data_IF_786225477949
#
_entry.id   IF_786225477949
#
_cell.length_a   1.000
_cell.length_b   1.000
_cell.length_c   1.000
_cell.angle_alpha   90.00
_cell.angle_beta   90.00
_cell.angle_gamma   90.00
#
_symmetry.space_group_name_H-M   'P 1'
#
loop_
_entity.id
_entity.type
_entity.pdbx_description
1 polymer ?
#
# COMPACT_ATOMS: atom_id res chain seq x y z
N UNK A 1 -1.97 -20.89 8.67
CA UNK A 1 -1.10 -19.71 7.84
C UNK A 1 -1.46 -18.63 7.44
N UNK A 2 -0.93 -17.51 7.83
CA UNK A 2 -0.99 -16.06 7.06
C UNK A 2 -0.73 -16.39 5.30
N UNK A 3 -2.04 -15.74 4.68
CA UNK A 3 -1.74 -16.08 3.03
C UNK A 3 -1.80 -14.46 2.78
N UNK A 4 -0.26 -14.24 2.53
CA UNK A 4 0.63 -12.98 2.15
C UNK A 4 0.02 -12.79 0.78
N UNK A 5 -0.53 -13.53 0.10
CA UNK A 5 -1.07 -12.86 -1.56
C UNK A 5 -2.39 -11.89 -0.92
N UNK A 6 -3.64 -12.77 -0.12
CA UNK A 6 -4.50 -11.69 0.56
C UNK A 6 -4.07 -10.54 1.27
N UNK A 7 -3.07 -10.55 1.35
CA UNK A 7 -2.64 -9.28 2.74
C UNK A 7 -2.06 -8.02 1.49
N UNK A 8 -1.06 -8.92 0.47
CA UNK A 8 -0.60 -7.50 -0.53
C UNK A 8 -2.23 -6.61 -1.47
N UNK A 9 -2.88 -8.18 -1.47
CA UNK A 9 -4.21 -7.70 -2.60
C UNK A 9 -5.21 -6.89 -1.57
N UNK A 10 -5.40 -6.81 -0.24
CA UNK A 10 -6.07 -5.98 0.59
C UNK A 10 -5.33 -4.74 0.63
N UNK A 11 -3.84 -4.72 0.89
CA UNK A 11 -2.96 -3.41 0.67
C UNK A 11 -3.54 -2.49 -0.79
N UNK A 12 -3.48 -3.22 -1.45
CA UNK A 12 -3.88 -3.22 -3.10
C UNK A 12 -4.73 -2.58 -3.02
N UNK A 13 -5.99 -3.17 -2.78
CA UNK A 13 -7.40 -2.71 -2.59
C UNK A 13 -7.79 -1.53 -1.92
N UNK A 14 -7.31 -0.83 -0.82
CA UNK A 14 -7.10 0.38 0.13
C UNK A 14 -6.51 1.30 -0.65
N UNK A 15 -5.30 1.44 -1.35
CA UNK A 15 -4.96 2.15 -1.91
C UNK A 15 -5.47 2.61 -3.25
N UNK A 16 -6.33 1.73 -3.95
CA UNK A 16 -6.80 2.09 -4.99
C UNK A 16 -8.56 2.35 -4.72
N UNK A 17 -9.28 2.99 -3.52
CA UNK A 17 -10.28 3.04 -3.14
C UNK A 17 -10.22 4.53 -2.84
N UNK A 18 -11.00 5.49 -3.96
CA UNK A 18 -11.13 7.04 -4.01
C UNK A 18 -12.25 7.37 -3.16
N UNK A 19 -13.20 6.07 -2.47
CA UNK A 19 -14.24 6.68 -1.99
C UNK A 19 -14.09 6.91 -0.37
N UNK A 20 -13.61 7.72 0.41
CA UNK A 20 -13.77 7.80 1.95
C UNK A 20 -14.50 6.76 2.91
N UNK A 21 -15.88 6.18 2.51
CA UNK A 21 -16.51 6.03 3.78
C UNK A 21 -16.54 4.23 3.23
N UNK A 22 -15.99 4.26 1.80
CA UNK A 22 -15.37 2.41 1.79
C UNK A 22 -14.47 2.76 1.71
N UNK A 23 -13.56 3.05 1.60
CA UNK A 23 -11.83 3.04 2.56
C UNK A 23 -11.68 2.44 3.65
N UNK A 24 -12.43 3.11 4.49
CA UNK A 24 -12.52 3.01 6.15
C UNK A 24 -12.92 1.31 6.44
N UNK A 25 -13.81 0.36 5.88
CA UNK A 25 -13.66 -0.83 6.12
C UNK A 25 -12.46 -1.22 5.40
N UNK A 26 -12.05 -1.37 4.34
CA UNK A 26 -10.49 -1.62 3.58
C UNK A 26 -9.72 -1.13 4.65
N UNK A 27 -9.35 -0.14 5.34
CA UNK A 27 -8.31 -0.05 6.39
C UNK A 27 -8.26 -0.93 7.49
N UNK A 28 -9.69 -1.00 7.81
CA UNK A 28 -9.53 -2.05 9.18
C UNK A 28 -9.96 -3.49 8.53
N UNK A 29 -9.87 -3.74 7.72
CA UNK A 29 -9.01 -4.83 7.02
C UNK A 29 -8.06 -5.44 6.89
N UNK A 30 -7.44 -4.31 6.47
CA UNK A 30 -5.66 -4.34 6.07
C UNK A 30 -4.80 -4.02 6.63
N UNK A 31 -5.14 -3.29 7.96
CA UNK A 31 -4.00 -2.51 8.71
C UNK A 31 -4.59 -2.66 10.28
N UNK A 32 -3.74 -2.60 11.17
CA UNK A 32 -3.91 -2.68 12.82
C UNK A 32 -4.27 -0.84 13.24
N UNK A 33 -4.72 -0.92 14.25
CA UNK A 33 -5.48 0.68 14.36
C UNK A 33 -4.63 1.33 14.29
N UNK A 34 -3.01 0.27 15.65
CA UNK A 34 -2.24 1.91 15.46
C UNK A 34 -0.71 1.37 14.14
N UNK A 35 -1.06 0.82 13.14
CA UNK A 35 -0.69 1.27 11.93
C UNK A 35 0.41 2.27 11.92
N UNK A 36 1.95 2.27 11.21
CA UNK A 36 2.45 2.86 10.71
C UNK A 36 3.17 3.00 9.45
N UNK A 37 3.02 4.15 8.31
CA UNK A 37 3.57 3.89 7.22
C UNK A 37 4.52 4.77 7.22
N UNK A 38 5.76 4.31 6.52
CA UNK A 38 7.21 5.37 5.84
C UNK A 38 7.15 4.76 4.77
N UNK A 39 7.47 5.48 3.90
CA UNK A 39 8.72 5.78 2.88
C UNK A 39 9.69 7.33 2.60
N UNK A 40 10.27 7.17 1.29
CA UNK A 40 10.97 8.34 1.41
C UNK A 40 10.49 9.42 1.40
N UNK A 41 9.08 9.95 1.01
CA UNK A 41 7.83 11.10 0.42
C UNK A 41 6.96 10.89 1.60
N UNK A 42 6.60 9.98 2.21
CA UNK A 42 5.29 10.00 2.82
C UNK A 42 5.24 9.25 4.70
N UNK A 43 4.85 9.94 5.43
CA UNK A 43 4.76 9.03 6.91
C UNK A 43 3.25 9.55 7.05
N UNK A 44 2.62 8.56 8.11
CA UNK A 44 1.12 8.52 8.29
C UNK A 44 1.50 7.66 9.41
N UNK A 45 0.25 7.65 10.96
CA UNK A 45 -0.01 6.87 11.81
C UNK A 45 -1.82 6.81 11.68
N UNK A 46 -1.76 5.49 12.36
CA UNK A 46 -3.05 4.67 12.19
C UNK A 46 -3.89 5.43 10.96
N UNK A 47 -4.94 4.69 11.24
CA UNK A 47 -6.33 4.83 9.79
C UNK A 47 -6.78 6.06 9.33
N UNK A 48 -6.44 6.66 10.07
CA UNK A 48 -6.86 8.56 9.59
C UNK A 48 -5.39 8.84 8.88
N UNK A 49 -4.09 8.37 9.20
CA UNK A 49 -2.91 9.21 8.67
C UNK A 49 -2.83 8.64 7.58
N UNK A 50 -2.94 6.84 7.32
CA UNK A 50 -3.01 6.17 6.37
C UNK A 50 -3.95 6.83 5.03
N UNK A 51 -4.95 6.77 5.25
CA UNK A 51 -6.02 7.33 4.59
C UNK A 51 -6.24 8.67 4.13
N UNK A 52 -5.32 9.64 4.66
CA UNK A 52 -4.81 11.06 4.20
C UNK A 52 -3.52 10.85 3.44
N UNK A 53 -2.56 9.80 3.30
CA UNK A 53 -1.64 9.99 2.44
C UNK A 53 -2.07 9.28 0.86
N UNK A 54 -3.20 8.10 1.11
CA UNK A 54 -4.18 7.61 -0.17
C UNK A 54 -4.49 9.00 -0.84
N UNK A 55 -5.67 9.41 -0.20
CA UNK A 55 -5.77 11.06 -0.71
C UNK A 55 -4.91 11.85 -1.33
N UNK A 56 -4.05 12.01 -0.50
CA UNK A 56 -2.86 12.92 -1.52
C UNK A 56 -2.65 12.27 -2.68
N UNK A 57 -2.37 10.87 -2.57
CA UNK A 57 -1.74 10.03 -4.02
C UNK A 57 -2.96 10.07 -5.19
N UNK A 58 -4.28 10.00 -4.62
CA UNK A 58 -5.35 9.94 -5.56
C UNK A 58 -5.32 11.88 -6.10
N UNK A 59 -5.00 12.47 -5.29
CA UNK A 59 -4.93 13.96 -5.65
C UNK A 59 -3.76 14.11 -6.74
N UNK A 60 -2.82 13.65 -6.17
CA UNK A 60 -1.88 13.68 -6.89
C UNK A 60 -1.59 13.08 -8.71
N UNK A 61 -1.94 12.03 -8.49
CA UNK A 61 -1.70 11.31 -9.40
C UNK A 61 -3.12 10.95 -10.16
N UNK A 62 -4.37 11.72 -10.28
CA UNK A 62 -5.74 11.27 -10.76
C UNK A 62 -5.54 9.95 -11.86
N UNK A 63 -6.43 9.55 -11.83
CA UNK A 63 -6.81 7.94 -12.40
C UNK A 63 -5.94 7.07 -12.58
N UNK A 64 -4.55 7.20 -11.82
CA UNK A 64 -3.62 6.10 -11.40
C UNK A 64 -3.92 4.97 -10.58
N UNK A 65 -3.73 3.77 -10.94
CA UNK A 65 -3.95 2.31 -9.82
C UNK A 65 -2.64 1.78 -9.37
N UNK A 66 -2.51 1.34 -8.82
CA UNK A 66 -1.94 0.53 -8.10
C UNK A 66 -2.15 -1.02 -8.55
N UNK A 67 -1.20 -1.85 -8.78
CA UNK A 67 -1.18 -2.90 -9.21
C UNK A 67 0.27 -3.98 -8.60
N UNK A 68 -0.07 -4.93 -8.05
CA UNK A 68 0.87 -6.04 -6.92
C UNK A 68 1.85 -6.25 -8.57
N UNK A 69 3.10 -6.00 -8.42
CA UNK A 69 4.46 -6.82 -9.46
C UNK A 69 4.99 -8.25 -8.66
N UNK A 70 4.87 -9.09 -9.43
CA UNK A 70 5.70 -9.98 -8.98
C UNK A 70 4.91 -11.12 -7.76
N UNK A 71 5.36 -11.42 -6.93
CA UNK A 71 4.49 -12.34 -6.14
C UNK A 71 5.21 -12.31 -4.85
N UNK A 72 4.18 -11.78 -3.64
CA UNK A 72 4.60 -11.68 -2.41
C UNK A 72 5.24 -12.72 -1.87
N UNK A 73 6.45 -12.56 -1.05
CA UNK A 73 7.13 -13.31 0.17
C UNK A 73 7.34 -12.91 1.42
N UNK A 74 7.66 -13.93 2.05
CA UNK A 74 7.95 -13.47 3.33
C UNK A 74 8.64 -14.46 4.76
N UNK A 75 8.55 -14.25 5.72
CA UNK A 75 9.03 -15.19 6.63
C UNK A 75 8.69 -14.65 8.21
N UNK A 76 8.67 -15.75 8.87
CA UNK A 76 7.75 -15.54 10.45
C UNK A 76 6.70 -14.07 10.40
N UNK A 77 6.74 -12.95 11.12
CA UNK A 77 5.55 -11.81 10.84
C UNK A 77 5.83 -10.97 9.85
N UNK A 78 6.74 -11.25 8.94
CA UNK A 78 7.47 -9.74 7.68
C UNK A 78 6.88 -10.17 6.47
N UNK A 79 6.20 -9.31 5.46
CA UNK A 79 6.09 -9.62 4.43
C UNK A 79 6.58 -8.26 3.66
N UNK A 80 7.35 -9.11 2.11
CA UNK A 80 7.72 -7.89 1.32
C UNK A 80 6.53 -8.13 -0.17
N UNK A 81 6.67 -6.93 -0.92
CA UNK A 81 5.64 -7.19 -2.00
C UNK A 81 6.23 -5.62 -2.69
N UNK A 82 6.28 -5.67 -4.05
CA UNK A 82 6.18 -5.13 -5.04
C UNK A 82 4.90 -4.32 -5.68
N UNK A 83 5.11 -3.03 -6.14
CA UNK A 83 3.81 -2.88 -6.51
C UNK A 83 4.17 -1.52 -8.04
N UNK A 84 2.92 -1.04 -9.27
CA UNK A 84 3.30 -0.35 -9.55
C UNK A 84 2.90 0.18 -9.47
N UNK A 85 2.42 2.18 -10.29
CA UNK A 85 1.68 2.65 -10.31
C UNK A 85 1.72 3.80 -11.64
N UNK A 86 0.34 3.59 -11.97
CA UNK A 86 0.44 4.11 -13.29
C UNK A 86 -1.13 4.14 -13.48
N UNK A 87 -1.43 4.50 -14.98
CA UNK A 87 -2.39 4.81 -16.01
C UNK A 87 -2.64 2.99 -16.03
N UNK A 88 -4.12 2.76 -15.93
CA UNK A 88 -4.53 1.58 -16.41
C UNK A 88 -4.14 1.35 -18.06
N UNK A 89 -3.89 0.03 -18.31
CA UNK A 89 -3.14 -0.33 -19.69
C UNK A 89 -2.16 0.20 -20.26
N UNK A 90 -1.26 0.94 -19.26
CA UNK A 90 -0.06 1.45 -19.68
C UNK A 90 1.35 0.93 -18.92
N UNK A 91 2.49 1.18 -19.55
CA UNK A 91 3.61 1.22 -18.21
C UNK A 91 3.78 1.94 -17.27
N UNK A 92 3.92 1.38 -16.07
CA UNK A 92 3.87 1.77 -14.94
C UNK A 92 4.89 3.06 -14.95
N UNK A 93 4.54 4.69 -14.49
CA UNK A 93 5.63 5.60 -14.23
C UNK A 93 6.37 5.50 -12.70
N UNK A 94 5.56 4.91 -11.66
CA UNK A 94 6.37 4.41 -10.44
C UNK A 94 6.06 3.71 -10.27
N UNK A 95 7.02 3.10 -9.38
CA UNK A 95 6.90 1.45 -8.79
C UNK A 95 7.99 1.36 -7.46
N UNK A 96 7.28 0.97 -6.37
CA UNK A 96 8.07 0.78 -5.37
C UNK A 96 8.29 -0.67 -4.59
N UNK A 97 8.38 -1.28 -3.45
CA UNK A 97 8.61 -2.04 -2.36
C UNK A 97 8.29 -2.04 -1.39
N UNK A 98 7.35 -2.57 -0.32
CA UNK A 98 6.76 -2.20 0.63
C UNK A 98 7.18 -3.36 1.23
N UNK A 99 8.07 -3.29 2.87
CA UNK A 99 8.28 -4.53 4.10
C UNK A 99 7.24 -4.24 4.71
N UNK A 100 6.51 -5.31 5.12
CA UNK A 100 5.39 -4.69 6.25
C UNK A 100 5.55 -5.68 7.10
N UNK A 101 5.38 -5.61 8.03
CA UNK A 101 5.08 -6.31 9.63
C UNK A 101 3.68 -6.50 9.63
N UNK A 102 3.23 -8.04 10.07
CA UNK A 102 1.91 -8.85 10.10
C UNK A 102 1.65 -9.03 11.05
N UNK A 103 0.52 -8.30 12.25
CA UNK A 103 -0.13 -8.65 13.10
C UNK A 103 -1.60 -9.15 13.22
N UNK A 104 -1.70 -10.22 13.54
CA UNK A 104 -2.86 -10.89 12.99
C UNK A 104 -3.48 -10.94 11.96
N UNK A 105 -3.11 -11.49 10.83
CA UNK A 105 -4.05 -11.33 9.51
C UNK A 105 -3.18 -9.67 9.11
N UNK A 106 -2.76 -8.80 9.63
CA UNK A 106 -2.97 -7.01 9.26
C UNK A 106 -1.73 -6.62 8.93
N UNK A 107 -1.33 -5.69 8.64
CA UNK A 107 -0.48 -4.60 8.54
C UNK A 107 -0.27 -3.68 9.29
N UNK A 108 1.15 -4.05 9.99
CA UNK A 108 1.47 -2.93 11.74
C UNK A 108 1.98 -1.84 11.36
N UNK A 109 3.33 -2.53 10.40
CA UNK A 109 4.23 -1.59 10.15
C UNK A 109 4.41 -1.91 8.78
N UNK A 110 4.67 -0.32 7.92
CA UNK A 110 5.27 -0.57 6.05
C UNK A 110 6.35 0.29 6.20
N UNK A 111 7.53 -0.09 5.91
CA UNK A 111 8.14 0.59 5.39
C UNK A 111 8.75 0.32 3.89
N UNK A 112 8.28 1.73 3.09
CA UNK A 112 7.72 1.54 2.00
C UNK A 112 9.43 2.04 0.94
N UNK A 113 9.68 1.70 0.18
CA UNK A 113 10.71 2.16 -1.13
C UNK A 113 10.87 2.38 -2.63
N UNK A 114 11.13 3.36 -3.20
CA UNK A 114 10.43 3.58 -4.27
C UNK A 114 12.21 3.27 -5.64
N UNK A 115 11.23 2.24 -6.15
CA UNK A 115 12.09 1.51 -7.32
C UNK A 115 12.30 2.22 -8.48
N UNK A 116 11.36 2.71 -8.76
CA UNK A 116 10.85 3.64 -9.76
C UNK A 116 10.60 5.35 -9.50
N UNK A 117 11.25 6.53 -10.32
CA UNK A 117 10.57 7.67 -10.09
C UNK A 117 10.84 8.11 -11.54
N UNK A 118 10.18 9.16 -11.92
CA UNK A 118 10.21 9.85 -13.34
C UNK A 118 11.18 10.71 -12.43
N UNK A 119 12.07 11.17 -13.80
CA UNK A 119 12.82 12.26 -13.51
C UNK A 119 12.48 12.97 -13.42
N UNK A 120 13.08 14.10 -12.56
CA UNK A 120 12.72 15.58 -11.96
C UNK A 120 13.10 16.24 -13.30
#
# INVERSE_FOLDING_TARGET
MTDLNTIAQNYVAAWNESDAARRQALLEATFTEDVSYRDPIMQGDGHEGVAALIDGVHQRFAGFRFSLKGRPDGFADTIRFSWNLGPEGTESVIEGTDIGVIENGRLKNITGFLDKVPAQ
#
